data_IF_794011821644
#
_entry.id   IF_794011821644
#
_cell.length_a   1.000
_cell.length_b   1.000
_cell.length_c   1.000
_cell.angle_alpha   90.00
_cell.angle_beta   90.00
_cell.angle_gamma   90.00
#
_symmetry.space_group_name_H-M   'P 1'
#
loop_
_entity.id
_entity.type
_entity.pdbx_description
1 polymer ?
#
# COMPACT_ATOMS: atom_id res chain seq x y z
N UNK A 1 3.15 -11.76 -12.90
CA UNK A 1 3.45 -13.07 -13.95
C UNK A 1 2.15 -13.53 -13.61
N UNK A 2 1.06 -14.56 -14.96
CA UNK A 2 -0.39 -14.77 -14.68
C UNK A 2 0.48 -16.25 -13.77
N UNK A 3 -0.33 -16.64 -12.55
CA UNK A 3 0.22 -17.89 -11.92
C UNK A 3 -1.06 -18.25 -11.36
N UNK A 4 -1.93 -18.97 -11.95
CA UNK A 4 -2.97 -19.50 -11.19
C UNK A 4 -3.17 -20.76 -10.19
N UNK A 5 -2.41 -21.17 -10.20
CA UNK A 5 -1.66 -21.77 -8.85
C UNK A 5 -0.95 -21.13 -7.46
N UNK A 6 -0.43 -20.28 -7.49
CA UNK A 6 0.12 -19.06 -7.04
C UNK A 6 -1.00 -19.20 -5.40
N UNK A 7 -0.49 -20.08 -4.79
CA UNK A 7 -1.07 -19.24 -3.46
C UNK A 7 -0.80 -18.76 -2.20
N UNK A 8 0.31 -18.45 -2.31
CA UNK A 8 0.95 -17.13 -1.43
C UNK A 8 2.92 -17.51 -1.73
N UNK A 9 3.02 -15.93 -1.25
CA UNK A 9 4.54 -15.29 -1.52
C UNK A 9 5.31 -14.69 -0.73
N UNK A 10 6.24 -15.53 0.19
CA UNK A 10 7.42 -15.26 0.99
C UNK A 10 8.49 -15.25 1.07
N UNK A 11 9.42 -14.19 1.06
CA UNK A 11 10.67 -14.30 0.60
C UNK A 11 11.30 -13.82 2.75
N UNK A 12 11.93 -14.77 3.07
CA UNK A 12 12.52 -14.30 4.55
C UNK A 12 13.73 -13.99 4.73
N UNK A 13 14.57 -13.78 3.43
CA UNK A 13 15.89 -13.01 3.46
C UNK A 13 16.11 -11.90 2.78
N UNK A 14 14.43 -11.98 1.91
CA UNK A 14 14.67 -10.36 0.85
C UNK A 14 14.61 -8.93 1.23
N UNK A 15 15.53 -8.49 1.83
CA UNK A 15 16.08 -7.12 2.24
C UNK A 15 15.64 -6.06 1.12
N UNK A 16 16.18 -5.86 -0.15
CA UNK A 16 16.21 -4.64 -0.58
C UNK A 16 15.47 -5.08 -2.25
N UNK A 17 14.74 -4.76 -2.95
CA UNK A 17 14.53 -4.35 -4.11
C UNK A 17 15.27 -3.67 -5.18
N UNK A 18 16.21 -3.15 -6.02
CA UNK A 18 16.34 -2.33 -6.72
C UNK A 18 15.74 -1.94 -7.72
N UNK A 19 15.14 -2.83 -8.59
CA UNK A 19 14.42 -2.16 -9.98
C UNK A 19 12.66 -2.40 -9.64
N UNK A 20 12.29 -3.39 -10.46
CA UNK A 20 10.83 -3.79 -10.98
C UNK A 20 10.28 -4.59 -9.83
N UNK A 21 9.34 -4.03 -8.87
CA UNK A 21 8.75 -4.81 -8.12
C UNK A 21 7.37 -5.51 -8.18
N UNK A 22 7.11 -6.31 -9.06
CA UNK A 22 5.69 -6.65 -9.77
C UNK A 22 4.76 -7.95 -9.64
N UNK A 23 3.97 -7.78 -8.21
CA UNK A 23 2.96 -8.83 -8.17
C UNK A 23 1.48 -8.73 -8.74
N UNK A 24 0.94 -9.52 -9.72
CA UNK A 24 0.10 -9.47 -10.59
C UNK A 24 -0.64 -10.88 -11.29
N UNK A 25 -1.74 -10.77 -11.34
CA UNK A 25 -2.76 -11.60 -12.13
C UNK A 25 -2.71 -12.84 -11.14
N UNK A 26 -2.25 -13.04 -10.14
CA UNK A 26 -2.76 -14.38 -9.45
C UNK A 26 -4.11 -14.24 -8.86
N UNK A 27 -4.76 -15.25 -9.43
CA UNK A 27 -6.24 -15.47 -8.58
C UNK A 27 -5.90 -15.94 -7.36
N UNK A 28 -5.31 -17.14 -7.26
CA UNK A 28 -5.58 -17.88 -5.94
C UNK A 28 -4.33 -17.22 -5.08
N UNK A 29 -3.20 -16.47 -4.92
CA UNK A 29 -2.61 -15.52 -4.06
C UNK A 29 -3.25 -14.96 -3.18
N UNK A 30 -3.20 -15.43 -1.69
CA UNK A 30 -3.83 -15.01 -0.40
C UNK A 30 -3.12 -14.00 0.59
N UNK A 31 -2.01 -14.04 0.16
CA UNK A 31 -1.03 -13.70 1.06
C UNK A 31 0.61 -12.85 0.74
N UNK A 32 0.88 -12.05 0.96
CA UNK A 32 2.34 -11.86 0.50
C UNK A 32 2.59 -11.15 2.03
N UNK A 33 4.00 -11.90 1.88
CA UNK A 33 4.30 -11.80 3.61
C UNK A 33 6.40 -11.15 3.20
N UNK A 34 6.64 -10.29 3.62
CA UNK A 34 8.10 -9.87 2.96
C UNK A 34 8.93 -9.60 4.53
N UNK A 35 8.89 -10.66 5.29
CA UNK A 35 9.83 -9.81 6.92
C UNK A 35 10.80 -9.28 6.77
N UNK A 36 11.70 -9.60 6.27
CA UNK A 36 12.79 -8.95 6.07
C UNK A 36 13.15 -7.59 4.93
N UNK A 37 11.80 -7.25 3.97
CA UNK A 37 12.01 -6.44 2.98
C UNK A 37 12.02 -4.73 3.87
N UNK A 38 13.21 -4.15 3.80
CA UNK A 38 13.64 -2.52 4.22
C UNK A 38 13.04 -1.43 3.47
N UNK A 39 13.58 -1.85 1.89
CA UNK A 39 13.66 -0.57 1.05
C UNK A 39 13.24 -1.14 -0.50
N UNK A 40 12.15 -0.36 -1.43
CA UNK A 40 11.94 -0.54 -2.70
C UNK A 40 12.69 0.41 -3.44
N UNK A 41 13.55 0.24 -4.39
CA UNK A 41 14.24 1.66 -4.21
C UNK A 41 14.18 1.80 -6.12
N UNK A 42 13.26 1.17 -6.83
CA UNK A 42 12.96 0.84 -8.39
C UNK A 42 12.75 2.15 -8.81
N UNK A 43 13.01 2.50 -10.08
CA UNK A 43 12.54 4.02 -10.68
C UNK A 43 10.92 3.57 -11.26
N UNK A 44 10.57 2.41 -11.57
CA UNK A 44 9.12 2.42 -11.76
C UNK A 44 8.74 1.93 -10.45
N UNK A 45 7.85 2.13 -10.80
CA UNK A 45 6.31 2.15 -9.35
C UNK A 45 6.03 0.09 -9.11
N UNK A 46 6.26 0.19 -7.65
CA UNK A 46 6.31 -1.03 -7.08
C UNK A 46 4.64 -1.52 -6.79
N UNK A 47 4.28 -2.50 -7.96
CA UNK A 47 3.27 -2.58 -8.18
C UNK A 47 2.89 -4.14 -7.73
N UNK A 48 1.16 -4.22 -7.07
CA UNK A 48 0.67 -5.18 -6.34
C UNK A 48 -0.60 -5.41 -7.01
N UNK A 49 -0.92 -5.74 -8.15
CA UNK A 49 -2.12 -5.76 -9.12
C UNK A 49 -3.17 -7.05 -9.45
N UNK A 50 -4.04 -6.58 -9.30
CA UNK A 50 -5.68 -7.47 -9.24
C UNK A 50 -4.93 -8.80 -9.18
N UNK A 51 -4.50 -8.83 -7.95
CA UNK A 51 -4.59 -10.56 -7.12
C UNK A 51 -5.96 -10.60 -6.15
N UNK A 52 -7.29 -11.40 -7.20
CA UNK A 52 -8.31 -11.26 -6.67
C UNK A 52 -8.41 -11.82 -5.17
N UNK A 53 -7.54 -13.33 -4.93
CA UNK A 53 -8.02 -13.90 -3.36
C UNK A 53 -6.86 -12.98 -2.57
N UNK A 54 -6.24 -11.85 -2.53
CA UNK A 54 -5.23 -11.82 -1.97
C UNK A 54 -5.89 -10.95 -0.73
N UNK A 55 -6.14 -11.37 0.08
CA UNK A 55 -6.28 -10.84 1.48
C UNK A 55 -5.31 -9.96 2.37
N UNK A 56 -4.10 -10.00 2.32
CA UNK A 56 -3.24 -9.19 3.34
C UNK A 56 -1.88 -9.45 2.30
N UNK A 57 -1.53 -8.21 2.77
CA UNK A 57 0.13 -7.79 2.34
C UNK A 57 0.87 -7.04 4.04
N UNK A 58 1.71 -7.76 4.10
CA UNK A 58 2.79 -7.50 5.11
C UNK A 58 4.24 -7.15 4.55
N UNK A 59 4.87 -5.69 5.07
CA UNK A 59 6.17 -5.42 4.62
C UNK A 59 6.90 -4.96 5.95
N UNK A 60 6.60 -5.39 7.51
CA UNK A 60 6.76 -4.86 8.45
C UNK A 60 7.92 -4.13 8.66
N UNK A 61 8.86 -4.20 7.93
CA UNK A 61 10.43 -3.89 7.92
C UNK A 61 10.11 -3.10 7.42
N UNK A 62 10.00 -2.55 6.17
CA UNK A 62 9.55 -1.64 4.81
C UNK A 62 9.92 0.27 5.31
N UNK A 63 10.69 0.32 5.19
CA UNK A 63 11.11 2.00 6.05
C UNK A 63 11.47 2.95 4.34
N UNK A 64 11.58 2.32 3.58
CA UNK A 64 11.78 3.07 1.95
C UNK A 64 11.13 2.69 1.03
N UNK A 65 10.21 3.31 0.31
CA UNK A 65 9.47 2.91 -0.99
C UNK A 65 10.24 4.41 -2.35
N UNK A 66 10.05 4.09 -3.68
CA UNK A 66 9.76 4.78 -4.34
C UNK A 66 8.89 5.48 -4.96
N UNK A 67 7.95 4.67 -5.26
CA UNK A 67 6.20 4.30 -5.33
C UNK A 67 5.83 3.43 -5.39
N UNK A 68 4.46 3.22 -4.60
CA UNK A 68 4.13 1.76 -4.07
C UNK A 68 2.55 1.86 -4.38
N UNK A 69 1.86 0.87 -5.43
CA UNK A 69 0.28 0.99 -5.47
C UNK A 69 0.10 -0.53 -4.73
N UNK A 70 -0.64 -0.76 -3.98
CA UNK A 70 -1.56 -2.38 -4.10
C UNK A 70 -2.98 -2.01 -4.48
N UNK A 71 -3.55 -2.24 -5.80
CA UNK A 71 -4.34 -1.82 -5.99
C UNK A 71 -5.57 -2.87 -6.69
N UNK A 72 -6.65 -2.74 -6.88
CA UNK A 72 -7.53 -3.52 -7.74
C UNK A 72 -7.69 -5.27 -7.09
N UNK A 73 -7.48 -5.47 -5.62
CA UNK A 73 -7.32 -6.72 -5.08
C UNK A 73 -8.36 -6.78 -4.18
N UNK A 74 -9.54 -7.22 -4.89
CA UNK A 74 -11.37 -7.02 -4.46
C UNK A 74 -11.56 -8.11 -3.37
N UNK A 75 -10.09 -8.41 -2.52
CA UNK A 75 -10.32 -8.83 -1.16
C UNK A 75 -9.08 -8.92 -0.03
N UNK A 76 -8.54 -7.78 -1.03
CA UNK A 76 -7.11 -7.25 0.19
C UNK A 76 -7.97 -5.70 1.18
N UNK A 77 -8.17 -6.64 2.41
CA UNK A 77 -8.37 -5.87 4.06
C UNK A 77 -7.78 -5.32 5.08
N UNK A 78 -6.04 -5.69 4.32
CA UNK A 78 -5.32 -5.11 5.68
C UNK A 78 -3.98 -4.83 4.93
N UNK A 79 -3.40 -3.80 4.82
CA UNK A 79 -2.00 -3.62 4.28
C UNK A 79 -1.22 -3.42 5.91
N UNK A 80 -0.21 -4.36 5.53
CA UNK A 80 0.53 -4.00 7.21
C UNK A 80 1.92 -3.27 6.65
N UNK A 81 2.38 -1.61 6.68
CA UNK A 81 3.58 -1.29 6.68
C UNK A 81 3.91 -0.32 7.65
N UNK A 82 4.05 -1.02 8.59
CA UNK A 82 4.06 -0.04 10.54
C UNK A 82 5.61 0.76 10.23
N UNK A 83 6.74 0.67 9.28
CA UNK A 83 7.90 1.23 9.58
C UNK A 83 8.08 2.12 8.14
N UNK A 84 7.05 2.14 7.47
CA UNK A 84 7.03 3.25 6.24
C UNK A 84 7.55 4.80 6.90
N UNK A 85 8.74 5.32 6.37
CA UNK A 85 9.17 6.53 6.96
C UNK A 85 9.27 7.42 5.88
N UNK A 86 9.79 6.89 4.48
CA UNK A 86 10.36 7.66 2.72
C UNK A 86 9.78 7.54 1.92
N UNK A 87 9.53 8.05 0.80
CA UNK A 87 8.95 7.82 0.04
C UNK A 87 9.78 9.12 -1.24
N UNK A 88 10.68 8.70 -1.98
CA UNK A 88 11.02 9.05 -2.89
C UNK A 88 10.28 10.19 -4.09
N UNK A 89 9.49 9.04 -4.91
CA UNK A 89 8.65 8.83 -5.96
C UNK A 89 7.41 9.83 -5.69
N UNK A 90 7.19 9.67 -4.00
CA UNK A 90 5.74 10.38 -3.94
C UNK A 90 4.57 9.88 -4.21
N UNK A 91 4.39 9.16 -4.37
CA UNK A 91 3.05 8.02 -5.30
C UNK A 91 2.78 6.95 -4.26
N UNK A 92 1.26 6.94 -3.83
CA UNK A 92 1.23 5.98 -3.03
C UNK A 92 -0.17 5.75 -3.28
N UNK A 93 -0.81 4.99 -3.99
CA UNK A 93 -2.01 4.23 -3.96
C UNK A 93 -2.59 2.72 -3.67
N UNK A 94 -3.64 2.94 -2.86
CA UNK A 94 -4.14 1.65 -1.98
C UNK A 94 -5.33 1.80 -2.73
N UNK A 95 -5.98 2.00 -3.48
CA UNK A 95 -7.67 1.96 -4.07
C UNK A 95 -7.87 0.75 -4.88
N UNK A 96 -9.37 0.56 -5.05
CA UNK A 96 -9.63 -0.59 -5.61
C UNK A 96 -9.49 -1.72 -4.85
N UNK A 97 -9.55 -1.65 -3.92
CA UNK A 97 -9.61 -3.13 -2.90
C UNK A 97 -10.81 -3.26 -1.86
N UNK A 98 -10.99 -4.01 -0.75
CA UNK A 98 -11.38 -3.95 0.45
C UNK A 98 -11.07 -3.38 1.45
N UNK A 99 -10.27 -2.23 1.49
CA UNK A 99 -9.74 -2.04 2.66
C UNK A 99 -11.24 -1.16 3.52
N UNK A 100 -11.51 -2.02 4.71
CA UNK A 100 -12.58 -1.29 5.56
C UNK A 100 -12.16 0.03 5.96
N UNK A 101 -12.48 1.15 6.58
CA UNK A 101 -12.23 2.67 7.01
C UNK A 101 -11.44 2.62 8.00
N UNK A 102 -11.55 1.64 8.96
CA UNK A 102 -10.45 1.34 10.06
C UNK A 102 -8.72 1.44 9.36
N UNK A 103 -8.89 0.30 8.17
CA UNK A 103 -7.36 0.50 7.73
C UNK A 103 -7.20 1.88 6.87
N UNK A 104 -8.07 2.02 6.45
CA UNK A 104 -8.21 3.79 5.88
C UNK A 104 -7.61 4.63 6.93
N UNK A 105 -8.19 4.72 7.80
CA UNK A 105 -7.36 5.57 9.13
C UNK A 105 -6.18 5.20 9.52
N UNK A 106 -5.78 4.42 9.67
CA UNK A 106 -4.45 3.43 9.57
C UNK A 106 -3.85 4.57 9.12
N UNK A 107 -3.71 3.99 7.49
CA UNK A 107 -3.08 4.40 6.60
C UNK A 107 -2.68 5.53 6.57
N UNK A 108 -3.66 6.41 6.52
CA UNK A 108 -3.92 8.33 6.59
C UNK A 108 -2.98 8.49 7.65
N UNK A 109 -3.07 8.19 9.25
CA UNK A 109 -2.58 8.17 10.22
C UNK A 109 -0.72 7.97 9.77
N UNK A 110 -0.23 6.99 9.09
CA UNK A 110 0.74 6.43 8.72
C UNK A 110 1.64 7.74 7.98
N UNK A 111 0.63 7.57 7.11
CA UNK A 111 1.37 8.73 6.08
C UNK A 111 1.53 10.32 6.47
N UNK A 112 1.02 10.69 7.64
CA UNK A 112 1.62 11.99 8.19
C UNK A 112 2.81 12.00 8.76
N UNK A 113 3.32 10.83 8.97
CA UNK A 113 5.16 10.52 8.94
C UNK A 113 5.89 10.05 8.30
N UNK A 114 5.01 9.40 7.27
CA UNK A 114 5.96 9.54 5.79
C UNK A 114 6.79 10.75 5.61
N UNK A 115 7.74 10.63 5.02
CA UNK A 115 8.63 12.08 4.55
C UNK A 115 8.45 11.60 2.87
N UNK A 116 8.33 12.98 1.69
CA UNK A 116 8.55 14.42 2.60
C UNK A 116 7.33 14.72 3.33
N UNK A 117 7.23 15.74 3.95
CA UNK A 117 6.06 15.65 4.19
C UNK A 117 4.67 16.27 3.83
N UNK A 118 5.33 16.92 2.56
CA UNK A 118 4.25 17.41 2.06
C UNK A 118 4.41 17.49 0.33
N UNK A 119 3.67 16.97 -1.20
CA UNK A 119 3.41 16.70 -2.21
C UNK A 119 4.23 15.17 -2.55
N UNK A 120 3.15 14.56 -1.58
CA UNK A 120 2.65 13.38 -1.72
C UNK A 120 1.19 12.88 -2.73
N UNK A 121 1.12 12.05 -3.05
CA UNK A 121 -0.08 11.88 -4.38
C UNK A 121 -0.56 10.42 -3.38
N UNK A 122 -1.48 10.39 -2.31
CA UNK A 122 -2.10 9.50 -1.52
C UNK A 122 -3.56 9.18 -2.03
N UNK A 123 -3.33 7.84 -2.72
CA UNK A 123 -5.20 7.29 -3.39
C UNK A 123 -5.76 6.02 -2.51
N UNK A 124 -6.68 6.86 -2.17
CA UNK A 124 -7.68 5.41 -0.97
C UNK A 124 -8.94 5.23 -1.55
N UNK A 125 -9.22 6.07 -2.56
CA UNK A 125 -10.31 5.65 -3.01
C UNK A 125 -10.81 4.03 -3.85
N UNK A 126 -12.07 3.90 -4.32
CA UNK A 126 -12.68 2.64 -5.25
C UNK A 126 -12.55 1.94 -4.25
N UNK A 127 -12.80 1.45 -2.33
CA UNK A 127 -13.16 0.52 -1.67
C UNK A 127 -14.46 -0.07 -2.07
N UNK A 128 -14.46 -1.67 -1.75
CA UNK A 128 -15.38 -1.95 -2.12
C UNK A 128 -15.97 -2.78 -0.60
N UNK A 129 -16.50 -3.15 0.25
CA UNK A 129 -17.38 -1.90 -0.18
C UNK A 129 -16.93 -0.42 0.14
N UNK A 130 -17.74 0.28 -0.01
CA UNK A 130 -17.02 2.28 0.38
C UNK A 130 -16.73 1.66 1.38
N UNK A 131 -15.19 2.91 1.78
CA UNK A 131 -14.70 2.94 3.42
C UNK A 131 -14.04 4.46 3.42
N UNK A 132 -15.10 5.44 3.47
CA UNK A 132 -14.74 6.85 3.67
C UNK A 132 -13.84 6.69 5.47
N UNK A 133 -12.95 7.90 5.29
CA UNK A 133 -12.55 7.37 6.39
C UNK A 133 -13.20 8.06 7.70
N UNK A 134 -13.05 7.72 9.03
CA UNK A 134 -13.82 8.18 9.82
C UNK A 134 -13.24 9.17 10.94
N UNK A 135 -14.02 9.66 11.97
CA UNK A 135 -13.39 9.94 13.24
C UNK A 135 -11.49 10.79 13.02
N UNK A 136 -10.88 10.02 13.48
CA UNK A 136 -9.37 10.32 13.62
C UNK A 136 -8.90 10.62 12.50
N UNK A 137 -9.46 9.76 11.46
CA UNK A 137 -8.99 9.15 9.81
C UNK A 137 -9.72 10.78 8.80
N UNK A 138 -10.77 11.51 9.27
CA UNK A 138 -11.25 12.68 8.83
C UNK A 138 -10.10 13.92 9.09
N UNK A 139 -9.80 14.03 10.58
CA UNK A 139 -8.78 14.54 10.77
C UNK A 139 -7.17 14.78 10.08
N UNK A 140 -7.04 13.47 10.11
CA UNK A 140 -5.85 13.04 9.33
C UNK A 140 -5.54 13.19 8.00
N UNK A 141 -6.92 12.92 7.29
CA UNK A 141 -7.12 13.24 5.95
C UNK A 141 -6.63 15.04 5.40
N UNK A 142 -7.58 15.45 6.56
CA UNK A 142 -7.27 17.51 6.61
C UNK A 142 -5.69 17.71 6.82
N UNK A 143 -5.30 17.22 7.76
CA UNK A 143 -3.98 17.38 7.95
C UNK A 143 -2.89 17.11 6.78
N UNK A 144 -3.31 16.24 6.13
CA UNK A 144 -2.12 15.87 5.05
C UNK A 144 -2.67 16.99 3.76
N UNK A 145 -3.77 16.96 3.45
CA UNK A 145 -4.15 18.09 2.40
C UNK A 145 -3.12 19.41 2.87
N UNK A 146 -3.42 19.79 3.49
CA UNK A 146 -2.99 21.21 4.84
C UNK A 146 -1.68 21.03 4.88
N UNK A 147 -1.04 20.13 4.80
CA UNK A 147 0.36 19.94 4.88
C UNK A 147 0.64 19.92 3.03
N UNK A 148 -0.01 20.28 1.81
CA UNK A 148 0.26 20.36 0.61
C UNK A 148 0.49 18.97 -0.15
N UNK A 149 -0.27 17.82 0.24
CA UNK A 149 -0.67 16.65 -0.58
C UNK A 149 -1.56 16.52 -1.03
N UNK A 150 -1.98 15.62 -1.75
CA UNK A 150 -2.96 15.17 -2.70
C UNK A 150 -3.38 14.04 -1.84
N UNK A 151 -5.20 13.90 -1.44
CA UNK A 151 -5.44 13.02 -0.92
C UNK A 151 -6.99 12.76 -1.24
N UNK A 152 -7.17 11.26 -1.98
CA UNK A 152 -8.18 10.98 -2.42
C UNK A 152 -8.71 9.94 -1.80
N UNK A 153 -10.19 9.92 -1.21
CA UNK A 153 -10.15 8.54 -0.38
C UNK A 153 -12.08 8.38 -0.71
N UNK A 154 -12.83 7.26 -0.65
CA UNK A 154 -14.05 7.60 -0.79
C UNK A 154 -14.92 8.75 0.08
#
# INVERSE_FOLDING_TARGET
SLNSKLVAVKFDNLSVVQDEFNIRYNEKLSSIVFPALNAILGDDQATIYDNKSLASVSFPLLTQINSLYITSNSSLNTINIPALSLTTGKQIGFGDNALPSSQVNLLLSKMLNVLPVSGKSIQLQGQNPPAPPTGQGIIDKAALINAGNSVITD
#
